data_IF_992478873580
#
_entry.id   IF_992478873580
#
_cell.length_a   1.000
_cell.length_b   1.000
_cell.length_c   1.000
_cell.angle_alpha   90.00
_cell.angle_beta   90.00
_cell.angle_gamma   90.00
#
_symmetry.space_group_name_H-M   'P 1'
#
loop_
_entity.id
_entity.type
_entity.pdbx_description
1 polymer ?
#
# COMPACT_ATOMS: atom_id res chain seq x y z
N UNK A 1 -5.78 -26.26 -2.43
CA UNK A 1 -5.86 -24.96 -3.32
C UNK A 1 -6.75 -24.05 -2.57
N UNK A 2 -6.08 -22.43 -2.51
CA UNK A 2 -7.04 -21.49 -2.05
C UNK A 2 -8.22 -21.02 -2.92
N UNK A 3 -9.21 -21.08 -2.99
CA UNK A 3 -10.16 -20.55 -4.65
C UNK A 3 -10.38 -21.00 -5.70
N UNK A 4 -9.21 -21.84 -5.68
CA UNK A 4 -9.02 -22.97 -7.07
C UNK A 4 -7.54 -22.38 -8.15
N UNK A 5 -6.91 -21.48 -7.27
CA UNK A 5 -5.65 -20.89 -7.41
C UNK A 5 -4.67 -21.64 -7.28
N UNK A 6 -3.73 -22.10 -8.08
CA UNK A 6 -2.46 -23.11 -8.16
C UNK A 6 -1.40 -22.37 -7.12
N UNK A 7 -1.04 -22.96 -5.87
CA UNK A 7 -0.17 -22.15 -5.23
C UNK A 7 1.21 -21.76 -5.75
N UNK A 8 1.63 -21.96 -6.75
CA UNK A 8 2.66 -21.42 -7.64
C UNK A 8 2.10 -20.14 -7.92
N UNK A 9 1.19 -20.01 -8.63
CA UNK A 9 0.38 -18.64 -8.96
C UNK A 9 0.53 -17.53 -7.49
N UNK A 10 0.32 -18.13 -6.69
CA UNK A 10 0.30 -16.99 -5.38
C UNK A 10 2.08 -17.18 -5.17
N UNK A 11 2.81 -18.09 -4.94
CA UNK A 11 3.63 -17.19 -4.84
C UNK A 11 4.38 -16.77 -6.28
N UNK A 12 4.34 -16.79 -6.89
CA UNK A 12 4.81 -15.56 -8.40
C UNK A 12 4.31 -14.18 -8.23
N UNK A 13 2.72 -14.08 -7.79
CA UNK A 13 2.17 -13.03 -7.31
C UNK A 13 2.76 -12.28 -6.43
N UNK A 14 3.37 -12.83 -4.84
CA UNK A 14 3.25 -12.15 -4.09
C UNK A 14 5.05 -11.73 -4.10
N UNK A 15 5.94 -12.88 -4.74
CA UNK A 15 7.17 -12.69 -5.44
C UNK A 15 7.40 -11.71 -6.01
N UNK A 16 6.50 -11.12 -6.90
CA UNK A 16 6.49 -9.93 -7.88
C UNK A 16 6.17 -8.69 -7.27
N UNK A 17 4.82 -9.00 -6.33
CA UNK A 17 4.70 -7.58 -5.81
C UNK A 17 5.74 -7.40 -4.62
N UNK A 18 6.56 -7.84 -3.97
CA UNK A 18 7.68 -7.71 -3.65
C UNK A 18 8.78 -6.94 -4.09
N UNK A 19 8.96 -7.42 -5.60
CA UNK A 19 10.04 -6.57 -6.33
C UNK A 19 9.69 -4.97 -6.62
N UNK A 20 8.60 -5.12 -7.17
CA UNK A 20 7.67 -3.72 -7.51
C UNK A 20 7.53 -3.10 -6.52
N UNK A 21 7.26 -3.37 -5.13
CA UNK A 21 7.08 -2.52 -4.11
C UNK A 21 8.56 -1.95 -3.53
N UNK A 22 9.37 -2.59 -3.52
CA UNK A 22 10.80 -2.32 -3.23
C UNK A 22 11.37 -0.84 -4.14
N UNK A 23 10.65 -1.54 -5.29
CA UNK A 23 11.15 -0.61 -6.88
C UNK A 23 10.58 0.70 -6.43
N UNK A 24 9.49 0.66 -6.43
CA UNK A 24 8.59 1.88 -6.26
C UNK A 24 8.95 2.58 -4.69
N UNK A 25 9.18 1.70 -3.90
CA UNK A 25 10.04 2.36 -2.43
C UNK A 25 11.34 3.10 -2.79
N UNK A 26 11.73 2.71 -3.80
CA UNK A 26 13.57 3.41 -4.11
C UNK A 26 13.05 4.80 -4.57
N UNK A 27 12.22 4.50 -5.62
CA UNK A 27 11.40 5.76 -6.28
C UNK A 27 10.99 7.05 -5.56
N UNK A 28 10.59 6.72 -4.13
CA UNK A 28 9.59 7.53 -2.96
C UNK A 28 11.27 8.13 -1.79
N UNK A 29 12.17 7.24 -2.31
CA UNK A 29 13.31 7.45 -1.36
C UNK A 29 14.45 8.48 -1.93
N UNK A 30 14.25 8.52 -3.43
CA UNK A 30 14.63 9.25 -4.22
C UNK A 30 14.07 10.99 -4.47
N UNK A 31 13.28 11.16 -3.96
CA UNK A 31 12.19 11.86 -3.71
C UNK A 31 12.29 12.76 -2.34
N UNK A 32 11.93 11.57 -1.29
CA UNK A 32 12.18 12.43 0.49
C UNK A 32 12.86 12.91 0.52
N UNK A 33 12.37 14.39 1.23
CA UNK A 33 13.36 15.68 1.76
C UNK A 33 13.84 16.47 0.69
N UNK A 34 13.39 16.43 -0.70
CA UNK A 34 13.69 17.33 -1.36
C UNK A 34 12.44 17.97 -1.86
N UNK A 35 12.56 19.34 -2.88
CA UNK A 35 11.83 20.02 -2.92
C UNK A 35 10.52 19.38 -4.29
N UNK A 36 9.46 18.75 -3.87
CA UNK A 36 8.07 18.37 -4.88
C UNK A 36 7.16 19.33 -5.42
N UNK A 37 7.19 18.98 -6.99
CA UNK A 37 5.42 19.57 -7.45
C UNK A 37 4.71 19.21 -6.48
N UNK A 38 3.63 19.90 -6.04
CA UNK A 38 2.59 19.43 -5.58
C UNK A 38 1.46 19.79 -6.30
N UNK A 39 0.25 19.09 -6.43
CA UNK A 39 -1.57 19.38 -6.63
C UNK A 39 -1.98 18.77 -5.55
N UNK A 40 -3.31 19.03 -5.86
CA UNK A 40 -4.66 18.87 -4.87
C UNK A 40 -5.56 18.41 -5.73
N UNK A 41 -5.89 17.55 -5.13
CA UNK A 41 -7.38 16.13 -5.99
C UNK A 41 -8.64 17.48 -5.37
N UNK A 42 -8.77 18.06 -4.30
CA UNK A 42 -9.43 18.67 -3.90
C UNK A 42 -9.68 20.55 -3.58
N UNK A 43 -11.02 21.10 -3.80
CA UNK A 43 -10.33 22.45 -3.63
C UNK A 43 -10.42 23.12 -2.12
N UNK A 44 -10.03 22.18 -1.01
CA UNK A 44 -9.48 22.73 0.45
C UNK A 44 -8.54 22.30 0.12
N UNK A 45 -7.16 22.01 -0.75
CA UNK A 45 -5.95 21.80 -0.78
C UNK A 45 -5.64 20.79 0.69
N UNK A 46 -6.74 19.82 0.89
CA UNK A 46 -6.52 19.00 2.34
C UNK A 46 -5.97 17.47 1.82
N UNK A 47 -5.61 17.32 0.47
CA UNK A 47 -5.37 15.70 -0.56
C UNK A 47 -4.30 16.01 -1.27
N UNK A 48 -3.33 16.15 -0.98
CA UNK A 48 -2.03 16.74 -1.82
C UNK A 48 -1.30 14.95 -2.47
N UNK A 49 -1.08 15.30 -3.64
CA UNK A 49 -0.61 14.46 -4.74
C UNK A 49 0.66 15.00 -5.64
N UNK A 50 1.96 14.40 -5.41
CA UNK A 50 3.09 14.65 -5.59
C UNK A 50 3.66 14.11 -7.04
N UNK A 51 4.72 14.82 -7.58
CA UNK A 51 5.31 13.81 -8.95
C UNK A 51 5.89 12.54 -8.23
N UNK A 52 6.22 12.52 -6.87
CA UNK A 52 6.65 11.44 -6.29
C UNK A 52 5.71 10.02 -6.36
N UNK A 53 4.18 10.86 -6.21
CA UNK A 53 3.09 9.60 -6.20
C UNK A 53 2.50 9.15 -7.74
N UNK A 54 3.04 10.73 -8.86
CA UNK A 54 2.78 10.09 -9.74
C UNK A 54 3.68 8.98 -10.78
N UNK A 55 4.90 9.32 -10.29
CA UNK A 55 6.40 8.31 -10.73
C UNK A 55 5.98 6.97 -10.36
N UNK A 56 5.77 7.04 -8.71
CA UNK A 56 5.49 5.71 -8.36
C UNK A 56 4.35 4.66 -8.94
N UNK A 57 3.56 5.56 -9.43
CA UNK A 57 2.23 4.86 -9.74
C UNK A 57 2.57 4.73 -11.43
N UNK A 58 2.91 5.34 -12.02
CA UNK A 58 3.22 5.09 -13.85
C UNK A 58 4.42 3.31 -13.48
N UNK A 59 5.08 3.59 -12.74
CA UNK A 59 6.07 2.88 -12.51
C UNK A 59 5.51 1.10 -12.35
N UNK A 60 4.59 1.36 -11.33
CA UNK A 60 3.92 0.21 -10.98
C UNK A 60 3.06 -0.24 -12.00
N UNK A 61 2.28 0.29 -12.61
CA UNK A 61 1.47 0.29 -13.78
C UNK A 61 1.95 -0.41 -14.55
N UNK A 62 3.10 0.31 -15.27
CA UNK A 62 3.89 -0.18 -16.38
C UNK A 62 4.32 -1.66 -16.20
N UNK A 63 4.72 -2.06 -14.81
CA UNK A 63 5.32 -2.71 -14.53
C UNK A 63 4.69 -4.38 -14.40
N UNK A 64 3.01 -3.92 -14.28
CA UNK A 64 1.82 -4.82 -13.51
C UNK A 64 1.60 -5.01 -15.04
N UNK A 65 1.41 -4.51 -16.04
CA UNK A 65 0.55 -4.49 -17.67
C UNK A 65 2.14 -5.44 -18.16
N UNK A 66 3.06 -4.94 -18.20
CA UNK A 66 3.96 -5.59 -18.99
C UNK A 66 3.99 -7.20 -18.54
N UNK A 67 3.83 -7.88 -17.41
CA UNK A 67 4.15 -8.97 -16.77
C UNK A 67 2.46 -9.72 -16.78
N UNK A 68 1.91 -8.61 -16.09
CA UNK A 68 0.09 -9.47 -15.84
C UNK A 68 -1.00 -8.94 -17.00
N UNK A 69 -0.85 -8.64 -18.98
CA UNK A 69 -1.46 -7.64 -19.57
C UNK A 69 -3.21 -8.41 -18.85
N UNK A 70 -3.25 -9.10 -18.83
CA UNK A 70 -5.05 -9.61 -18.71
C UNK A 70 -5.25 -9.56 -17.30
N UNK A 71 -4.50 -8.53 -16.06
CA UNK A 71 -4.98 -7.98 -15.22
C UNK A 71 -5.40 -7.00 -15.03
N UNK A 72 -6.47 -6.39 -13.90
CA UNK A 72 -6.92 -5.29 -13.93
C UNK A 72 -5.78 -4.77 -13.07
N UNK A 73 -5.91 -3.17 -12.69
CA UNK A 73 -5.16 -2.29 -12.18
C UNK A 73 -6.17 -1.44 -11.53
N UNK A 74 -6.25 -1.08 -10.40
CA UNK A 74 -6.91 0.04 -9.45
C UNK A 74 -5.54 0.90 -8.56
N UNK A 75 -5.58 1.87 -9.29
CA UNK A 75 -4.33 2.85 -8.80
C UNK A 75 -5.35 4.14 -7.74
N UNK A 76 -4.89 4.66 -6.76
CA UNK A 76 -5.29 5.62 -5.95
C UNK A 76 -5.26 6.69 -6.63
N UNK A 77 -4.33 7.25 -7.68
CA UNK A 77 -4.69 8.12 -8.70
C UNK A 77 -5.11 8.23 -9.63
N UNK A 78 -6.05 7.29 -9.99
CA UNK A 78 -6.45 7.16 -11.33
C UNK A 78 -7.70 7.83 -11.07
N UNK A 79 -7.99 8.56 -12.20
CA UNK A 79 -9.34 9.06 -12.94
C UNK A 79 -10.29 8.47 -12.63
N UNK A 80 -11.13 8.92 -11.76
CA UNK A 80 -12.33 8.12 -10.90
C UNK A 80 -13.94 8.76 -12.07
N UNK A 81 -13.36 9.06 -13.37
CA UNK A 81 -14.61 9.86 -13.91
C UNK A 81 -14.16 8.37 -15.18
N UNK A 82 -12.88 7.42 -15.01
CA UNK A 82 -13.11 6.40 -16.05
C UNK A 82 -13.24 5.00 -15.82
N UNK A 83 -14.24 4.90 -14.95
CA UNK A 83 -14.62 3.88 -14.36
C UNK A 83 -15.78 3.13 -15.04
N UNK A 84 -16.68 3.69 -15.78
CA UNK A 84 -17.69 3.24 -16.25
C UNK A 84 -17.02 2.39 -17.69
N UNK A 85 -16.00 0.98 -17.33
CA UNK A 85 -15.99 -0.01 -18.13
C UNK A 85 -16.91 -0.95 -17.42
N UNK A 86 -18.02 -0.94 -18.76
CA UNK A 86 -18.63 -2.42 -18.59
C UNK A 86 -18.12 -3.59 -19.07
N UNK A 87 -17.18 -3.92 -19.10
CA UNK A 87 -16.26 -5.09 -19.41
C UNK A 87 -16.28 -5.74 -17.99
N UNK A 88 -16.74 -7.17 -18.45
CA UNK A 88 -16.41 -8.26 -17.13
C UNK A 88 -15.07 -7.97 -16.20
N UNK A 89 -15.51 -7.49 -15.11
CA UNK A 89 -14.55 -7.61 -13.97
C UNK A 89 -12.87 -8.53 -14.25
N UNK A 90 -11.99 -8.30 -14.35
CA UNK A 90 -10.85 -8.95 -14.33
C UNK A 90 -10.85 -10.47 -13.55
N UNK A 91 -10.29 -11.25 -13.06
CA UNK A 91 -10.31 -12.35 -12.19
C UNK A 91 -8.94 -12.31 -11.32
N UNK A 92 -7.88 -11.39 -11.56
CA UNK A 92 -7.13 -10.63 -10.95
C UNK A 92 -7.15 -8.93 -11.48
N UNK A 93 -7.09 -8.22 -9.76
CA UNK A 93 -7.08 -7.42 -9.62
C UNK A 93 -5.48 -6.34 -8.86
N UNK A 94 -5.43 -5.54 -9.16
CA UNK A 94 -4.00 -4.97 -8.80
C UNK A 94 -4.61 -4.00 -8.13
N UNK A 95 -4.57 -3.56 -6.59
CA UNK A 95 -4.79 -2.61 -5.72
C UNK A 95 -3.77 -1.42 -5.75
N UNK A 96 -3.43 -0.48 -5.97
CA UNK A 96 -2.33 0.29 -5.50
C UNK A 96 -2.44 1.42 -4.89
N UNK A 97 -1.63 1.90 -3.82
CA UNK A 97 -1.48 2.66 -2.97
C UNK A 97 -0.09 3.40 -3.42
N UNK A 98 0.61 4.29 -4.08
CA UNK A 98 1.88 4.33 -4.44
C UNK A 98 2.55 5.80 -3.69
N UNK A 99 1.68 6.10 -2.66
CA UNK A 99 2.45 7.00 -1.71
C UNK A 99 1.14 6.96 -0.57
N UNK A 100 1.05 5.81 0.20
CA UNK A 100 0.37 6.24 1.89
C UNK A 100 1.29 6.93 2.43
N UNK A 101 0.79 7.86 2.90
CA UNK A 101 0.89 8.90 3.78
C UNK A 101 1.60 9.68 3.32
N UNK A 102 1.08 10.63 2.43
CA UNK A 102 1.57 12.03 1.47
C UNK A 102 2.09 13.24 2.20
N UNK A 103 1.16 13.09 3.00
CA UNK A 103 1.25 14.47 3.93
C UNK A 103 2.72 14.60 5.04
N UNK A 104 2.68 12.96 5.39
CA UNK A 104 4.17 12.65 6.14
C UNK A 104 5.23 12.62 5.47
N UNK A 105 5.27 12.40 4.49
CA UNK A 105 5.92 12.85 3.50
C UNK A 105 6.65 13.69 2.67
N UNK A 106 5.86 14.77 2.33
CA UNK A 106 5.75 16.33 2.33
C UNK A 106 6.64 16.79 3.75
N UNK A 107 6.29 16.65 4.92
CA UNK A 107 6.80 17.17 6.10
C UNK A 107 7.61 16.34 6.57
N UNK A 108 8.46 15.57 5.60
CA UNK A 108 9.86 14.84 5.70
C UNK A 108 9.32 13.62 7.22
N UNK A 109 8.83 13.47 7.33
CA UNK A 109 8.65 12.32 8.55
C UNK A 109 8.61 11.37 7.64
N UNK A 110 9.48 9.97 8.17
CA UNK A 110 9.43 8.84 7.36
C UNK A 110 8.53 7.82 7.92
N UNK A 111 7.25 8.31 7.99
CA UNK A 111 6.23 7.45 7.76
C UNK A 111 5.05 7.51 6.82
N UNK A 112 5.55 6.61 5.94
CA UNK A 112 4.85 6.33 4.47
C UNK A 112 5.07 5.31 3.77
N UNK A 113 4.37 4.87 3.29
CA UNK A 113 4.54 3.85 2.75
C UNK A 113 4.23 3.58 1.10
N UNK A 114 3.99 2.45 0.36
CA UNK A 114 4.25 2.11 -1.45
C UNK A 114 3.16 0.92 -1.05
N UNK A 115 2.04 0.69 -1.11
CA UNK A 115 0.89 -0.50 -0.65
C UNK A 115 0.28 -1.14 -1.80
N UNK A 116 0.70 -2.49 -2.21
CA UNK A 116 0.34 -3.16 -3.03
C UNK A 116 -0.54 -4.26 -2.92
N UNK A 117 -1.66 -4.39 -3.11
CA UNK A 117 -2.89 -5.82 -3.09
C UNK A 117 -3.00 -6.42 -4.22
N UNK A 118 -3.00 -7.71 -3.99
CA UNK A 118 -3.41 -8.65 -5.34
C UNK A 118 -4.76 -8.94 -4.70
N UNK A 119 -5.74 -8.92 -5.70
CA UNK A 119 -7.60 -9.75 -5.58
C UNK A 119 -7.26 -10.80 -6.73
N UNK A 120 -8.07 -11.90 -5.69
CA UNK A 120 -8.54 -13.36 -7.49
C UNK A 120 -10.07 -12.92 -6.94
N UNK A 121 -10.76 -12.43 -7.94
CA UNK A 121 -12.13 -12.68 -7.96
C UNK A 121 -13.07 -11.97 -6.85
N UNK A 122 -12.09 -10.67 -6.16
CA UNK A 122 -12.41 -9.68 -4.93
C UNK A 122 -12.44 -10.20 -3.79
N UNK A 123 -11.40 -11.31 -3.73
CA UNK A 123 -10.54 -11.84 -2.08
C UNK A 123 -8.87 -11.71 -2.46
N UNK A 124 -8.32 -11.16 -1.03
CA UNK A 124 -7.50 -10.93 -1.10
C UNK A 124 -6.54 -11.95 -1.13
N UNK A 125 -5.56 -12.30 -2.02
CA UNK A 125 -4.96 -13.27 -2.10
C UNK A 125 -2.84 -13.45 -1.93
N UNK A 126 -2.60 -11.64 -2.16
CA UNK A 126 -1.01 -11.58 -2.18
C UNK A 126 -1.24 -10.10 -1.45
N UNK A 127 0.02 -9.84 -0.77
CA UNK A 127 0.62 -8.09 -0.91
C UNK A 127 2.14 -7.86 -0.49
N UNK A 128 2.01 -6.54 -0.96
CA UNK A 128 3.31 -6.15 -0.49
C UNK A 128 3.31 -4.48 -0.26
N UNK A 129 4.21 -4.14 1.42
CA UNK A 129 4.13 -2.83 1.62
C UNK A 129 5.64 -2.72 1.92
N UNK A 130 5.87 -1.66 1.12
CA UNK A 130 7.03 -0.93 1.14
C UNK A 130 6.95 -0.05 2.51
N UNK A 131 8.25 -0.41 3.47
CA UNK A 131 8.53 1.01 4.29
C UNK A 131 9.57 1.87 4.17
N UNK A 132 9.90 3.01 4.91
CA UNK A 132 11.28 3.34 4.86
C UNK A 132 11.67 2.81 6.40
N UNK A 133 11.14 2.75 7.24
CA UNK A 133 11.19 2.26 8.46
C UNK A 133 10.08 1.40 9.47
N UNK A 134 10.91 0.55 10.44
CA UNK A 134 12.39 0.75 10.53
C UNK A 134 12.65 -0.86 10.32
N UNK A 135 13.86 -0.39 9.76
CA UNK A 135 14.92 -1.57 9.24
C UNK A 135 16.34 -1.46 9.85
N UNK A 136 17.34 -2.24 9.65
CA UNK A 136 18.96 -1.48 10.22
C UNK A 136 19.11 -1.50 8.85
N UNK A 137 18.75 -1.99 8.06
CA UNK A 137 19.28 -1.56 6.03
C UNK A 137 18.37 -0.22 5.70
N UNK A 138 17.90 0.48 6.43
CA UNK A 138 16.86 1.82 6.64
C UNK A 138 15.72 1.47 5.61
N UNK A 139 15.40 0.34 5.11
CA UNK A 139 13.85 0.22 4.62
C UNK A 139 13.62 -1.18 4.68
N UNK A 140 12.13 -2.22 4.67
CA UNK A 140 11.92 -3.29 4.53
C UNK A 140 10.52 -3.02 3.53
N UNK A 141 10.58 -4.63 3.10
CA UNK A 141 9.17 -4.78 2.19
C UNK A 141 8.24 -6.05 3.39
N UNK A 142 6.95 -5.51 4.24
CA UNK A 142 6.31 -6.42 4.42
C UNK A 142 5.58 -7.33 3.45
N UNK A 143 5.24 -8.51 3.58
CA UNK A 143 4.55 -9.44 2.07
C UNK A 143 3.84 -10.02 2.82
N UNK A 144 2.78 -10.61 2.25
CA UNK A 144 2.12 -11.89 2.85
C UNK A 144 1.78 -12.59 1.32
N UNK A 145 1.00 -13.69 1.63
CA UNK A 145 0.02 -14.56 0.43
C UNK A 145 -0.81 -15.54 1.37
N UNK A 146 -1.67 -15.55 0.86
CA UNK A 146 -2.70 -17.04 1.51
C UNK A 146 -2.26 -18.16 1.27
N UNK A 147 -2.25 -18.43 2.91
CA UNK A 147 -1.53 -19.80 2.94
C UNK A 147 -0.16 -19.69 3.16
N UNK A 148 0.37 -18.53 2.88
CA UNK A 148 2.26 -18.51 2.96
C UNK A 148 3.01 -18.36 4.18
N UNK A 149 1.87 -17.17 4.90
CA UNK A 149 2.59 -16.83 6.22
C UNK A 149 2.80 -14.80 5.92
N UNK A 150 3.17 -14.59 6.49
CA UNK A 150 3.67 -12.80 6.66
C UNK A 150 5.12 -12.39 6.95
N UNK A 151 5.87 -12.17 6.40
CA UNK A 151 7.20 -11.66 6.42
C UNK A 151 7.03 -10.70 6.10
N UNK A 152 8.65 -9.68 6.96
CA UNK A 152 9.72 -8.95 6.77
C UNK A 152 10.63 -8.83 6.01
N UNK A 153 10.52 -8.49 4.87
CA UNK A 153 11.74 -9.07 3.74
C UNK A 153 11.55 -10.38 4.06
N UNK A 154 12.88 -10.95 4.51
CA UNK A 154 12.98 -12.66 4.86
C UNK A 154 12.53 -13.30 5.95
N UNK A 155 12.19 -12.55 6.87
CA UNK A 155 12.09 -12.77 7.99
C UNK A 155 10.72 -12.90 8.81
N UNK A 156 10.15 -14.43 8.69
CA UNK A 156 8.55 -14.49 9.70
C UNK A 156 8.46 -13.73 10.28
N UNK A 157 7.32 -13.05 10.19
CA UNK A 157 6.41 -12.02 11.01
C UNK A 157 4.93 -12.69 11.76
N UNK A 158 4.16 -12.52 12.95
CA UNK A 158 3.32 -12.87 13.40
C UNK A 158 2.53 -11.53 14.35
N UNK A 159 1.30 -11.70 14.28
CA UNK A 159 1.17 -10.71 15.80
C UNK A 159 1.16 -11.03 16.99
N UNK A 160 1.70 -10.11 18.01
CA UNK A 160 1.22 -10.94 19.42
C UNK A 160 0.36 -11.08 19.59
N UNK A 161 0.06 -12.01 20.50
CA UNK A 161 -1.21 -12.85 21.30
C UNK A 161 -1.20 -12.21 22.29
N UNK A 162 -1.32 -11.00 22.50
CA UNK A 162 -0.93 -10.36 23.93
C UNK A 162 -2.31 -9.38 23.97
N UNK A 163 -2.96 -9.32 24.96
CA UNK A 163 -4.09 -8.39 25.46
C UNK A 163 -3.42 -7.21 25.38
N UNK A 164 -4.04 -5.57 24.96
CA UNK A 164 -2.69 -4.20 25.00
C UNK A 164 -3.05 -3.90 26.75
N UNK A 165 -1.76 -3.29 27.22
CA UNK A 165 -1.69 -2.93 28.16
C UNK A 165 -1.72 -1.40 28.40
N UNK A 166 -1.76 -0.84 29.42
CA UNK A 166 -2.30 0.39 29.65
C UNK A 166 -0.48 1.50 29.02
N UNK A 167 0.46 0.93 28.59
CA UNK A 167 1.46 1.48 27.77
C UNK A 167 1.85 0.87 26.32
N UNK A 168 0.60 0.62 25.74
CA UNK A 168 0.13 0.32 24.65
C UNK A 168 0.42 1.47 23.74
N UNK A 169 1.22 1.50 22.61
CA UNK A 169 1.40 2.59 22.11
C UNK A 169 0.24 2.95 20.46
N UNK A 170 -0.71 3.65 20.78
CA UNK A 170 -1.85 3.37 19.43
C UNK A 170 -1.30 4.90 18.38
N UNK A 171 -1.91 4.11 17.38
CA UNK A 171 -1.34 5.43 16.53
C UNK A 171 -3.14 5.68 15.85
N UNK A 172 -2.96 6.77 15.32
CA UNK A 172 -4.42 7.51 14.61
C UNK A 172 -4.79 7.96 13.43
N UNK A 173 -5.04 7.66 12.35
CA UNK A 173 -5.23 8.34 11.25
C UNK A 173 -5.36 9.68 11.66
N UNK A 174 -4.93 10.26 10.26
CA UNK A 174 -4.68 11.76 10.47
C UNK A 174 -6.69 12.35 10.63
N UNK A 175 -7.25 11.69 9.72
CA UNK A 175 -8.07 12.27 9.09
C UNK A 175 -9.45 11.83 9.90
N UNK A 176 -9.78 11.81 11.57
CA UNK A 176 -10.19 11.60 12.34
C UNK A 176 -10.90 13.08 12.87
N UNK A 177 -12.67 13.39 12.56
CA UNK A 177 -12.97 14.48 13.05
C UNK A 177 -13.12 14.35 14.53
N UNK A 178 -13.25 15.93 15.05
CA UNK A 178 -13.55 16.09 16.17
C UNK A 178 -14.48 15.03 17.16
N UNK A 179 -15.70 14.58 15.98
CA UNK A 179 -16.42 13.82 16.36
C UNK A 179 -15.95 12.22 17.10
N UNK A 180 -15.08 11.83 16.29
CA UNK A 180 -14.32 10.43 16.14
C UNK A 180 -13.53 10.81 17.77
N UNK A 181 -13.16 11.34 17.76
CA UNK A 181 -12.01 11.57 19.39
C UNK A 181 -12.54 11.29 20.07
N UNK A 182 -14.18 11.50 20.08
CA UNK A 182 -15.18 10.56 21.28
C UNK A 182 -15.29 9.46 21.51
N UNK A 183 -15.19 8.42 20.05
CA UNK A 183 -15.04 7.01 20.10
C UNK A 183 -14.12 6.38 20.70
N UNK A 184 -13.35 7.59 20.63
CA UNK A 184 -11.37 6.64 21.23
C UNK A 184 -11.54 6.56 22.68
N UNK A 185 -11.98 7.97 23.02
CA UNK A 185 -12.20 7.88 24.48
C UNK A 185 -13.15 6.82 25.04
N UNK A 186 -13.95 6.06 24.69
CA UNK A 186 -14.57 4.85 24.86
C UNK A 186 -14.29 4.11 24.88
N UNK A 187 -12.68 3.76 24.40
CA UNK A 187 -12.21 2.52 24.39
C UNK A 187 -10.72 2.25 24.90
N UNK A 188 -10.05 3.46 26.20
CA UNK A 188 -9.25 3.43 26.47
C UNK A 188 -10.16 3.61 28.22
N UNK A 189 -11.02 3.65 28.16
CA UNK A 189 -12.44 3.26 29.45
C UNK A 189 -12.84 1.71 29.73
#
# INVERSE_FOLDING_TARGET
MAYGIEDQTLVDLEAFAVEIAAEAGAILARHFGRALKIEYKDKRESDPVTDADHESQSFLVDAITKRFPDHGILGEEDDKEKQEDTSPAPDFLWVLDPLDGTKNFLHGLPIYASSIGVLYKGAPVAGAVFTPWPSDNGSMVLHARKGGGAFADDEPISVLDTEPKGNTLVTLPASFGVTDTRRISSLAS
#
